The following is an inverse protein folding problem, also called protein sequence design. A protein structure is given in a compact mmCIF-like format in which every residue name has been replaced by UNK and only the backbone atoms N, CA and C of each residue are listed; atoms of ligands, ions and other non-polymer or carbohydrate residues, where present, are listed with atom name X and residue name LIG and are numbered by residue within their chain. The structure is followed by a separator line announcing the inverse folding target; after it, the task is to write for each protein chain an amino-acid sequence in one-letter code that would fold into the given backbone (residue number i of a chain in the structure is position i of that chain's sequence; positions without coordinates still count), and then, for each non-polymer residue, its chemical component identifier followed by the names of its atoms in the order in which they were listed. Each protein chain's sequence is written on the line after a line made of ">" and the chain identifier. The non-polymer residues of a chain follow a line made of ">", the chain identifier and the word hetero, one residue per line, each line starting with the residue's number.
data_IF_441274910087
#
_entry.id   IF_441274910087
#
_cell.length_a   1.000
_cell.length_b   1.000
_cell.length_c   1.000
_cell.angle_alpha   90.00
_cell.angle_beta   90.00
_cell.angle_gamma   90.00
#
_symmetry.space_group_name_H-M   'P 1'
#
loop_
_entity.id
_entity.type
_entity.pdbx_description
1 polymer ?
#
# COMPACT_ATOMS: atom_id res chain seq x y z
N UNK A 1 12.42 18.56 -5.65
CA UNK A 1 12.91 19.03 -6.90
C UNK A 1 12.58 18.11 -7.68
N UNK A 2 11.70 18.44 -8.96
CA UNK A 2 10.88 17.60 -9.68
C UNK A 2 12.00 17.63 -10.95
N UNK A 3 12.82 16.55 -11.18
CA UNK A 3 13.58 16.80 -12.50
C UNK A 3 12.60 16.10 -13.04
N UNK A 4 12.31 17.41 -14.00
CA UNK A 4 11.50 17.24 -15.12
C UNK A 4 12.16 16.67 -16.67
N UNK A 5 12.62 15.43 -16.48
CA UNK A 5 13.64 15.22 -17.53
C UNK A 5 12.88 14.76 -18.84
N UNK A 6 12.83 15.39 -20.13
CA UNK A 6 11.99 14.44 -21.17
C UNK A 6 13.17 13.39 -21.67
N UNK A 7 12.13 12.33 -21.55
CA UNK A 7 13.05 11.32 -22.33
C UNK A 7 12.49 10.72 -23.23
N UNK A 8 11.80 11.53 -24.09
CA UNK A 8 11.07 11.49 -25.24
C UNK A 8 12.64 11.60 -26.46
N UNK A 9 13.46 12.62 -25.99
CA UNK A 9 14.74 12.73 -26.78
C UNK A 9 15.73 12.07 -26.75
N UNK A 10 15.58 10.83 -25.90
CA UNK A 10 16.96 10.09 -25.14
C UNK A 10 16.71 8.60 -26.51
N UNK A 11 18.11 8.17 -26.58
CA UNK A 11 18.28 6.94 -27.51
C UNK A 11 18.26 5.80 -26.61
N UNK A 12 17.98 4.60 -26.73
CA UNK A 12 17.42 3.37 -26.79
C UNK A 12 18.79 3.09 -25.25
N UNK A 13 19.99 2.80 -25.60
CA UNK A 13 21.21 2.64 -24.56
C UNK A 13 21.02 3.86 -23.80
N UNK A 14 20.55 4.97 -24.20
CA UNK A 14 20.56 6.00 -22.55
C UNK A 14 19.92 6.04 -21.43
N UNK A 15 18.68 4.91 -22.26
CA UNK A 15 17.78 4.59 -21.55
C UNK A 15 17.70 3.81 -20.80
N UNK A 16 18.36 3.16 -21.29
CA UNK A 16 18.61 1.30 -20.46
C UNK A 16 19.82 2.07 -19.11
N UNK A 17 20.44 3.03 -20.19
CA UNK A 17 21.94 3.38 -18.87
C UNK A 17 21.12 3.90 -17.52
N UNK A 18 19.98 5.25 -18.07
CA UNK A 18 19.48 5.33 -16.58
C UNK A 18 18.40 4.78 -15.76
N UNK A 19 18.00 3.59 -16.52
CA UNK A 19 16.85 3.04 -15.52
C UNK A 19 18.29 1.64 -14.72
N UNK A 20 19.09 1.85 -15.60
CA UNK A 20 20.08 0.48 -14.34
C UNK A 20 21.08 1.61 -13.50
N UNK A 21 21.03 3.06 -13.67
CA UNK A 21 21.41 3.51 -12.26
C UNK A 21 20.29 3.98 -11.31
N UNK A 22 18.86 4.14 -11.80
CA UNK A 22 18.05 4.25 -10.64
C UNK A 22 17.89 2.83 -9.78
N UNK A 23 17.64 1.68 -10.46
CA UNK A 23 17.80 0.49 -9.78
C UNK A 23 19.00 0.48 -8.76
N UNK A 24 19.98 0.40 -9.51
CA UNK A 24 21.43 0.51 -8.04
C UNK A 24 21.00 1.87 -7.23
N UNK A 25 20.53 2.93 -7.30
CA UNK A 25 20.23 3.69 -6.23
C UNK A 25 19.22 3.57 -5.66
N UNK A 26 17.95 2.50 -5.76
CA UNK A 26 16.62 2.21 -5.20
C UNK A 26 17.33 0.92 -4.53
N UNK A 27 18.56 -0.32 -4.74
CA UNK A 27 19.16 -1.02 -3.83
C UNK A 27 19.75 -0.81 -2.96
N UNK A 28 20.72 0.40 -2.97
CA UNK A 28 21.37 1.30 -2.35
C UNK A 28 20.47 1.76 -0.74
N UNK A 29 19.43 2.50 -1.35
CA UNK A 29 18.45 3.02 -0.27
C UNK A 29 17.47 1.82 0.45
N UNK A 30 17.30 0.47 -0.04
CA UNK A 30 16.24 0.04 0.30
C UNK A 30 17.66 -1.15 1.52
N UNK A 31 18.81 -0.85 1.20
CA UNK A 31 20.09 -1.48 1.98
C UNK A 31 20.63 -0.45 3.28
N UNK A 32 20.61 1.01 3.19
CA UNK A 32 20.04 1.91 4.08
C UNK A 32 19.24 1.38 4.75
N UNK A 33 17.92 1.12 4.38
CA UNK A 33 16.74 1.82 5.08
C UNK A 33 16.66 0.04 5.90
N UNK A 34 17.02 -1.38 5.72
CA UNK A 34 17.32 -2.29 6.10
C UNK A 34 18.50 -2.24 7.04
N UNK A 35 19.57 -2.03 6.73
CA UNK A 35 20.38 -1.43 7.97
C UNK A 35 19.78 -0.96 9.17
N UNK A 36 19.04 0.26 9.02
CA UNK A 36 18.57 1.08 10.11
C UNK A 36 17.34 -0.14 11.15
N UNK A 37 17.03 -0.93 10.23
CA UNK A 37 15.99 -1.53 11.34
C UNK A 37 16.48 -3.09 11.96
N UNK A 38 17.56 -3.38 11.85
CA UNK A 38 18.22 -4.54 12.48
C UNK A 38 18.54 -3.96 13.65
N UNK A 39 18.84 -2.81 13.90
CA UNK A 39 19.89 -1.89 15.13
C UNK A 39 18.98 -1.33 16.57
N UNK A 40 17.51 -1.81 16.21
CA UNK A 40 16.91 -1.56 17.29
C UNK A 40 15.85 -2.92 17.99
N UNK A 41 16.24 -4.04 17.51
CA UNK A 41 16.44 -5.29 18.28
C UNK A 41 17.59 -6.11 18.54
N UNK A 42 18.28 -5.96 18.83
CA UNK A 42 19.29 -6.75 19.65
C UNK A 42 19.73 -6.58 21.43
N UNK A 43 18.67 -7.18 22.56
CA UNK A 43 19.72 -7.64 23.89
C UNK A 43 18.18 -8.70 24.15
N UNK A 44 18.89 -9.49 24.96
CA UNK A 44 18.77 -10.37 25.18
C UNK A 44 18.30 -11.94 26.58
N UNK A 45 18.26 -12.99 26.40
CA UNK A 45 18.29 -13.39 27.36
C UNK A 45 17.15 -15.41 27.42
N UNK A 46 18.63 -16.24 27.02
CA UNK A 46 18.21 -17.65 26.86
C UNK A 46 18.18 -18.29 28.90
N UNK A 47 17.84 -19.61 28.68
CA UNK A 47 16.74 -20.74 29.01
C UNK A 47 17.06 -21.24 30.42
N UNK A 48 15.47 -21.97 30.36
CA UNK A 48 15.88 -22.99 31.63
C UNK A 48 14.74 -22.54 32.74
N UNK A 49 14.07 -23.87 33.34
CA UNK A 49 13.57 -24.30 34.39
C UNK A 49 11.83 -24.56 34.36
N UNK A 50 11.80 -25.72 33.97
CA UNK A 50 10.87 -26.12 34.63
C UNK A 50 10.30 -26.42 35.97
N UNK A 51 8.94 -26.63 35.93
CA UNK A 51 8.09 -26.87 36.98
C UNK A 51 7.19 -26.48 38.12
N UNK A 52 6.01 -26.90 37.58
CA UNK A 52 5.10 -27.26 38.39
C UNK A 52 4.07 -25.92 39.61
N UNK A 53 3.08 -25.19 38.90
CA UNK A 53 1.72 -25.48 39.78
C UNK A 53 0.88 -24.69 39.25
N UNK A 54 -0.28 -25.51 39.72
CA UNK A 54 -1.56 -24.90 39.60
C UNK A 54 -2.22 -23.78 40.18
N UNK A 55 -2.50 -22.60 39.21
CA UNK A 55 -3.50 -21.96 39.57
C UNK A 55 -4.39 -21.24 38.66
N UNK A 56 -5.65 -21.81 39.04
CA UNK A 56 -6.84 -21.66 38.21
C UNK A 56 -6.84 -19.82 37.26
N UNK A 57 -6.91 -19.73 36.13
CA UNK A 57 -6.89 -18.46 35.53
C UNK A 57 -8.55 -18.02 35.72
N UNK A 58 -8.80 -16.96 35.37
CA UNK A 58 -10.11 -16.09 35.13
C UNK A 58 -10.80 -16.42 33.39
N UNK A 59 -11.66 -16.68 33.44
CA UNK A 59 -12.73 -16.82 32.01
C UNK A 59 -12.30 -15.82 30.73
N UNK A 60 -12.04 -16.17 29.74
CA UNK A 60 -11.52 -15.44 28.75
C UNK A 60 -12.74 -14.16 28.42
N UNK A 61 -12.09 -12.89 28.69
CA UNK A 61 -12.51 -11.48 27.96
C UNK A 61 -13.01 -11.47 27.25
N UNK A 62 -14.15 -11.73 27.15
CA UNK A 62 -15.27 -11.16 26.10
C UNK A 62 -14.76 -10.09 25.11
N UNK A 63 -14.11 -10.25 23.58
CA UNK A 63 -13.73 -9.06 22.88
C UNK A 63 -14.96 -8.29 22.41
N UNK A 64 -14.48 -7.10 23.16
CA UNK A 64 -15.33 -6.40 23.15
C UNK A 64 -15.71 -5.68 21.33
N UNK A 65 -16.92 -6.52 20.31
CA UNK A 65 -17.13 -5.76 19.23
C UNK A 65 -17.20 -4.25 19.32
N UNK A 66 -16.04 -3.93 18.57
CA UNK A 66 -15.46 -2.74 18.63
C UNK A 66 -16.43 -2.16 18.06
N UNK A 67 -17.10 -1.04 18.44
CA UNK A 67 -18.79 -0.56 17.65
C UNK A 67 -18.10 0.42 16.66
N UNK A 68 -19.11 0.09 15.49
CA UNK A 68 -18.77 1.19 14.49
C UNK A 68 -18.65 2.09 15.55
N UNK A 69 -17.11 2.98 15.06
CA UNK A 69 -16.64 3.90 15.38
C UNK A 69 -17.62 4.86 14.72
N UNK A 70 -18.59 5.70 15.78
CA UNK A 70 -19.71 6.79 15.02
C UNK A 70 -18.80 8.06 14.45
N UNK A 71 -18.00 7.91 13.50
CA UNK A 71 -17.82 8.66 12.82
C UNK A 71 -18.98 9.70 12.23
N UNK A 72 -18.52 11.08 12.78
CA UNK A 72 -19.27 12.29 12.55
C UNK A 72 -19.00 12.45 10.84
N UNK A 73 -19.98 12.43 10.16
CA UNK A 73 -19.75 12.65 8.68
C UNK A 73 -19.70 14.37 8.38
N UNK A 74 -19.80 14.81 9.36
CA UNK A 74 -19.64 16.19 9.01
C UNK A 74 -18.10 16.96 9.54
N UNK A 75 -17.56 16.32 10.30
CA UNK A 75 -15.97 15.75 10.33
C UNK A 75 -15.26 15.79 9.21
N UNK A 76 -15.49 14.88 8.63
CA UNK A 76 -14.78 14.68 7.68
C UNK A 76 -15.21 14.48 6.25
N UNK A 77 -15.25 15.96 5.76
CA UNK A 77 -15.50 16.24 4.42
C UNK A 77 -14.66 15.40 3.19
N UNK A 78 -13.66 14.69 3.74
CA UNK A 78 -12.81 13.03 2.74
C UNK A 78 -12.87 13.01 3.72
N UNK A 79 -13.07 11.38 3.47
CA UNK A 79 -12.53 10.10 4.07
C UNK A 79 -12.13 9.08 2.99
N UNK A 80 -10.65 8.32 2.98
CA UNK A 80 -10.10 7.02 2.52
C UNK A 80 -11.35 6.04 2.58
N UNK A 81 -11.74 5.93 1.57
CA UNK A 81 -12.75 4.63 1.27
C UNK A 81 -12.25 3.12 0.23
N UNK A 82 -12.26 2.28 0.61
CA UNK A 82 -12.38 1.07 0.50
C UNK A 82 -12.85 0.25 -0.27
N UNK A 83 -13.32 0.61 -1.58
CA UNK A 83 -14.47 0.12 -2.46
C UNK A 83 -14.12 -1.24 -3.14
N UNK A 84 -14.97 -2.49 -3.24
CA UNK A 84 -14.99 -3.70 -4.01
C UNK A 84 -15.89 -4.07 -4.72
N UNK A 85 -15.98 -3.87 -5.89
CA UNK A 85 -16.73 -3.60 -6.99
C UNK A 85 -16.26 -4.83 -7.94
N UNK A 86 -17.19 -5.14 -8.27
CA UNK A 86 -17.40 -6.06 -9.69
C UNK A 86 -17.53 -5.77 -10.84
N UNK A 87 -17.26 -6.09 -12.13
CA UNK A 87 -17.45 -5.10 -13.38
C UNK A 87 -17.17 -6.55 -14.46
N UNK A 88 -18.38 -6.77 -15.61
CA UNK A 88 -17.86 -7.34 -16.81
C UNK A 88 -17.02 -6.72 -17.82
N UNK A 89 -15.65 -7.07 -17.95
CA UNK A 89 -14.76 -6.42 -19.21
C UNK A 89 -14.94 -6.45 -20.30
N UNK A 90 -16.02 -7.54 -20.93
CA UNK A 90 -16.46 -7.32 -21.92
C UNK A 90 -16.70 -6.01 -22.89
N UNK A 91 -17.15 -4.96 -22.52
CA UNK A 91 -17.68 -3.79 -23.04
C UNK A 91 -16.46 -2.58 -22.81
N UNK A 92 -15.51 -2.93 -22.07
CA UNK A 92 -14.78 -2.13 -21.23
C UNK A 92 -13.18 -2.03 -21.77
N UNK A 93 -12.32 -1.11 -21.62
CA UNK A 93 -10.80 -1.59 -21.98
C UNK A 93 -10.61 -1.40 -20.67
N UNK A 94 -10.53 -2.38 -19.61
CA UNK A 94 -9.86 -2.30 -18.38
C UNK A 94 -10.21 -1.40 -17.61
N UNK A 95 -9.72 -1.49 -16.53
CA UNK A 95 -10.36 -0.34 -15.29
C UNK A 95 -9.12 0.99 -15.62
N UNK A 96 -8.09 0.88 -15.56
CA UNK A 96 -6.96 2.20 -15.60
C UNK A 96 -7.64 2.87 -17.02
N UNK A 97 -7.40 4.42 -16.42
CA UNK A 97 -8.09 5.17 -17.62
C UNK A 97 -6.71 5.34 -18.75
N UNK A 98 -6.66 5.02 -19.77
CA UNK A 98 -6.20 5.26 -21.38
C UNK A 98 -6.25 6.56 -22.12
N UNK A 99 -5.53 7.53 -22.32
CA UNK A 99 -5.76 8.73 -23.22
C UNK A 99 -6.62 8.39 -24.27
N UNK A 100 -5.64 7.24 -25.02
CA UNK A 100 -6.17 6.97 -26.66
C UNK A 100 -7.36 6.18 -26.92
N UNK A 101 -7.90 5.45 -25.47
CA UNK A 101 -9.25 4.44 -25.94
C UNK A 101 -9.75 4.68 -26.77
N UNK A 102 -10.50 3.97 -27.57
CA UNK A 102 -11.80 3.94 -28.29
C UNK A 102 -13.00 3.38 -27.37
N UNK A 103 -12.68 2.44 -26.58
CA UNK A 103 -13.74 2.44 -25.57
C UNK A 103 -13.53 2.60 -24.14
N UNK A 104 -14.64 3.16 -23.11
CA UNK A 104 -14.74 3.48 -21.93
C UNK A 104 -13.79 2.38 -21.02
N UNK A 105 -13.11 3.37 -20.22
CA UNK A 105 -13.16 2.41 -18.82
C UNK A 105 -13.36 2.08 -17.69
N UNK A 106 -13.24 1.83 -16.89
CA UNK A 106 -13.91 1.49 -15.64
C UNK A 106 -14.05 2.97 -14.22
N UNK A 107 -12.95 3.31 -14.46
CA UNK A 107 -12.71 4.75 -13.75
C UNK A 107 -13.09 5.44 -14.46
N UNK A 108 -13.11 5.93 -15.60
CA UNK A 108 -13.97 6.74 -16.28
C UNK A 108 -15.40 7.17 -15.99
N UNK A 109 -16.16 5.82 -15.83
CA UNK A 109 -17.38 5.54 -15.51
C UNK A 109 -17.76 6.29 -14.39
N UNK A 110 -16.74 5.22 -13.44
CA UNK A 110 -17.06 5.71 -11.48
C UNK A 110 -16.69 7.14 -11.78
N UNK A 111 -16.08 7.83 -11.89
CA UNK A 111 -15.47 9.24 -11.71
C UNK A 111 -16.66 10.27 -12.33
N UNK A 112 -17.44 9.70 -13.09
CA UNK A 112 -18.69 10.34 -13.98
C UNK A 112 -20.11 10.15 -13.10
N UNK A 113 -19.86 9.08 -12.49
CA UNK A 113 -21.42 8.44 -11.97
C UNK A 113 -20.91 9.14 -10.11
N UNK A 114 -20.07 9.46 -9.86
CA UNK A 114 -19.78 9.80 -8.34
C UNK A 114 -19.89 11.05 -8.39
N UNK A 115 -19.86 11.74 -9.10
CA UNK A 115 -20.33 13.41 -9.07
C UNK A 115 -21.77 13.20 -8.61
N UNK A 116 -22.18 13.25 -7.65
CA UNK A 116 -23.12 13.73 -6.87
C UNK A 116 -23.32 15.02 -6.34
#
# INVERSE_FOLDING_TARGET
>A
MSNNVRYDTWDKERLICRVRQLEMEIRHRDAAAKKAVTLTHSAPSTPGGDSSSAVAAPPPAKKRKKGAANIDPSRYSYCYVALRLAYLGKHYNGFEHQQSAVQATIESELCRRWHI
#
